data_IF_586252444320
#
_entry.id   IF_586252444320
#
_cell.length_a   1.000
_cell.length_b   1.000
_cell.length_c   1.000
_cell.angle_alpha   90.00
_cell.angle_beta   90.00
_cell.angle_gamma   90.00
#
_symmetry.space_group_name_H-M   'P 1'
#
loop_
_entity.id
_entity.type
_entity.pdbx_description
1 polymer ?
#
# COMPACT_ATOMS: atom_id res chain seq x y z
N UNK A 1 4.11 -6.56 -8.78
CA UNK A 1 4.02 -5.65 -8.10
C UNK A 1 4.75 -4.56 -7.77
N UNK A 2 6.25 -4.13 -7.16
CA UNK A 2 7.49 -4.03 -7.26
C UNK A 2 8.31 -3.68 -8.19
N UNK A 3 8.19 -4.67 -9.65
CA UNK A 3 8.73 -4.27 -10.94
C UNK A 3 8.19 -2.44 -11.01
N UNK A 4 6.99 -2.68 -11.09
CA UNK A 4 6.89 -1.04 -11.79
C UNK A 4 7.00 0.13 -10.84
N UNK A 5 7.91 0.11 -10.08
CA UNK A 5 8.31 1.05 -9.13
C UNK A 5 9.32 1.72 -9.59
N UNK A 6 9.16 2.25 -10.57
CA UNK A 6 10.09 3.22 -11.10
C UNK A 6 10.40 4.54 -10.58
N UNK A 7 11.17 4.63 -9.65
CA UNK A 7 11.66 6.16 -9.00
C UNK A 7 11.70 7.37 -9.27
N UNK A 8 11.96 7.16 -10.80
CA UNK A 8 12.28 8.51 -11.39
C UNK A 8 11.28 8.84 -12.22
N UNK A 9 10.44 7.73 -12.91
CA UNK A 9 9.43 8.25 -13.32
C UNK A 9 8.31 9.10 -12.37
N UNK A 10 8.63 8.16 -10.77
CA UNK A 10 7.41 8.49 -10.23
C UNK A 10 7.92 10.14 -9.77
N UNK A 11 8.77 10.70 -9.51
CA UNK A 11 9.03 12.05 -9.11
C UNK A 11 8.98 13.05 -9.96
N UNK A 12 8.64 12.48 -11.37
CA UNK A 12 8.27 13.04 -12.47
C UNK A 12 7.24 13.40 -12.55
N UNK A 13 6.45 12.11 -12.52
CA UNK A 13 5.27 12.24 -13.11
C UNK A 13 4.07 12.16 -12.08
N UNK A 14 4.33 11.66 -10.91
CA UNK A 14 3.48 12.40 -9.56
C UNK A 14 3.41 13.49 -9.03
N UNK A 15 3.98 14.49 -9.35
CA UNK A 15 4.63 15.93 -9.22
C UNK A 15 4.01 16.29 -7.62
N UNK A 16 2.37 16.58 -8.05
CA UNK A 16 1.41 16.71 -7.32
C UNK A 16 0.88 15.99 -6.14
N UNK A 17 1.12 14.62 -6.65
CA UNK A 17 0.69 13.87 -5.18
C UNK A 17 1.52 13.43 -4.62
N UNK A 18 3.40 13.29 -4.88
CA UNK A 18 4.48 12.74 -3.55
C UNK A 18 3.86 13.08 -2.52
N UNK A 19 4.03 15.08 -2.63
CA UNK A 19 4.12 15.78 -1.43
C UNK A 19 2.59 15.18 -0.05
N UNK A 20 1.24 14.98 -0.90
CA UNK A 20 0.44 14.34 -0.11
C UNK A 20 0.50 13.15 0.25
N UNK A 21 1.03 12.08 -0.56
CA UNK A 21 1.72 10.83 0.28
C UNK A 21 2.69 10.92 0.75
N UNK A 22 3.86 11.68 1.06
CA UNK A 22 4.51 11.48 2.00
C UNK A 22 4.14 11.62 3.35
N UNK A 23 3.05 13.18 3.65
CA UNK A 23 2.62 13.29 4.73
C UNK A 23 1.43 12.78 5.07
N UNK A 24 0.84 11.68 4.45
CA UNK A 24 0.19 10.60 4.46
C UNK A 24 0.85 9.21 5.15
N UNK A 25 1.84 9.08 4.57
CA UNK A 25 3.13 7.96 5.00
C UNK A 25 3.38 8.49 6.61
N UNK A 26 3.51 9.73 6.76
CA UNK A 26 3.96 10.19 7.62
C UNK A 26 2.93 10.31 9.08
N UNK A 27 1.86 10.73 8.93
CA UNK A 27 0.69 10.43 9.37
C UNK A 27 0.22 8.74 10.03
N UNK A 28 0.48 8.15 8.79
CA UNK A 28 0.71 6.58 9.45
C UNK A 28 1.81 6.16 10.82
N UNK A 29 2.93 6.52 10.48
CA UNK A 29 3.85 6.57 11.24
C UNK A 29 3.95 7.26 12.55
N UNK A 30 2.99 8.36 12.77
CA UNK A 30 2.55 8.94 14.14
C UNK A 30 1.46 7.98 14.58
N UNK A 31 0.29 7.61 13.71
CA UNK A 31 -0.81 6.85 14.12
C UNK A 31 0.19 5.80 14.57
N UNK A 32 1.05 4.86 13.81
CA UNK A 32 1.12 3.48 14.35
C UNK A 32 2.34 4.30 15.84
N UNK A 33 2.95 4.82 16.04
CA UNK A 33 3.60 5.64 17.56
C UNK A 33 2.63 5.63 19.05
N UNK A 34 1.58 6.75 18.23
CA UNK A 34 0.36 6.26 19.08
C UNK A 34 -0.24 5.27 19.74
N UNK A 35 -0.81 4.16 18.41
CA UNK A 35 -0.95 3.29 18.71
C UNK A 35 -0.15 2.16 19.81
N UNK A 36 1.22 2.19 19.17
CA UNK A 36 1.93 1.39 20.22
C UNK A 36 2.14 1.62 21.24
N UNK A 37 2.16 3.49 21.79
CA UNK A 37 2.22 3.81 23.46
C UNK A 37 0.52 3.43 24.04
N UNK A 38 -0.30 3.34 23.43
CA UNK A 38 -1.33 2.85 23.62
C UNK A 38 -1.11 1.37 24.26
N UNK A 39 -0.26 0.88 23.90
CA UNK A 39 0.14 -0.93 24.10
C UNK A 39 -1.39 -2.16 23.56
N UNK A 40 -0.79 -3.51 24.26
CA UNK A 40 -1.41 -4.47 23.76
C UNK A 40 -0.88 -5.06 22.82
N UNK A 41 0.07 -4.64 21.56
CA UNK A 41 0.36 -5.22 20.41
C UNK A 41 2.41 -5.29 20.67
N UNK A 42 3.11 -6.51 20.22
CA UNK A 42 4.03 -6.76 19.81
C UNK A 42 4.99 -5.65 19.38
N UNK A 43 5.73 -4.71 18.99
CA UNK A 43 6.71 -4.05 18.53
C UNK A 43 6.72 -4.74 16.81
N UNK A 44 7.24 -5.96 16.74
CA UNK A 44 6.86 -6.49 15.22
C UNK A 44 5.37 -6.37 14.60
N UNK A 45 4.56 -6.68 15.23
CA UNK A 45 3.45 -6.72 14.20
C UNK A 45 3.01 -5.33 14.56
N UNK A 46 3.18 -4.27 15.59
CA UNK A 46 3.17 -2.94 15.24
C UNK A 46 3.86 -2.24 13.86
N UNK A 47 5.02 -2.59 13.51
CA UNK A 47 6.00 -2.44 12.34
C UNK A 47 5.24 -3.01 11.15
N UNK A 48 4.75 -4.10 11.23
CA UNK A 48 3.93 -4.58 10.30
C UNK A 48 2.80 -4.01 9.10
N UNK A 49 1.79 -3.70 10.39
CA UNK A 49 0.70 -3.00 10.22
C UNK A 49 0.95 -1.72 10.09
N UNK A 50 2.18 -0.84 10.68
CA UNK A 50 2.52 1.27 10.19
C UNK A 50 2.92 0.15 8.47
N UNK A 51 3.79 -1.07 7.97
CA UNK A 51 3.73 -0.86 6.96
C UNK A 51 3.06 -1.29 5.70
N UNK A 52 1.83 -2.34 6.17
CA UNK A 52 0.60 -2.26 5.95
C UNK A 52 -0.16 -1.09 5.42
N UNK A 53 -0.23 -0.35 6.24
CA UNK A 53 -1.00 1.25 5.94
C UNK A 53 -0.14 2.35 5.20
N UNK A 54 1.04 1.96 4.70
CA UNK A 54 1.89 2.63 4.20
C UNK A 54 1.89 2.33 2.34
N UNK A 55 2.12 0.65 2.50
CA UNK A 55 2.45 0.22 0.77
C UNK A 55 1.61 -1.07 1.02
N UNK A 56 0.32 -1.38 1.78
CA UNK A 56 -0.36 -2.54 1.45
C UNK A 56 -0.09 -3.71 1.86
N UNK A 57 -0.84 -5.07 2.02
CA UNK A 57 -0.50 -6.00 2.40
C UNK A 57 0.68 -6.51 1.74
N UNK A 58 1.09 -6.98 0.77
CA UNK A 58 2.77 -7.23 0.52
C UNK A 58 3.57 -7.03 1.52
N UNK A 59 3.49 -5.85 1.87
CA UNK A 59 4.92 -5.38 3.12
C UNK A 59 3.89 -5.40 4.56
N UNK A 60 3.42 -5.59 5.04
CA UNK A 60 2.76 -5.92 5.79
C UNK A 60 3.14 -7.82 5.96
N UNK A 61 3.42 -8.53 5.11
CA UNK A 61 3.99 -10.10 5.00
C UNK A 61 5.56 -9.83 4.72
N UNK A 62 5.92 -9.10 3.92
CA UNK A 62 7.62 -8.73 4.19
C UNK A 62 8.03 -8.71 5.32
N UNK A 63 7.80 -7.69 6.18
CA UNK A 63 7.89 -6.96 8.05
C UNK A 63 7.77 -8.21 8.67
N UNK A 64 6.64 -9.29 8.54
CA UNK A 64 6.38 -10.38 9.25
C UNK A 64 7.24 -11.33 9.38
N UNK A 65 7.46 -11.62 7.73
CA UNK A 65 8.46 -12.32 7.49
C UNK A 65 10.16 -12.33 8.31
N UNK A 66 10.60 -11.16 7.45
CA UNK A 66 11.87 -10.14 8.60
C UNK A 66 11.61 -10.49 9.78
N UNK A 67 10.94 -10.30 10.34
CA UNK A 67 10.80 -10.17 12.17
C UNK A 67 10.39 -11.23 13.09
N UNK A 68 10.08 -12.48 12.15
CA UNK A 68 9.43 -13.70 12.33
C UNK A 68 8.16 -13.19 13.14
N UNK A 69 7.10 -12.76 12.57
CA UNK A 69 6.11 -12.58 13.39
C UNK A 69 5.20 -13.73 13.71
N UNK A 70 4.89 -14.02 14.83
CA UNK A 70 4.05 -15.33 15.21
C UNK A 70 2.80 -15.73 14.63
N UNK A 71 2.42 -16.46 13.97
CA UNK A 71 1.47 -17.15 13.05
C UNK A 71 -0.10 -16.52 13.65
N UNK A 72 -0.14 -16.51 15.21
CA UNK A 72 -1.23 -15.70 15.74
C UNK A 72 -1.73 -14.60 15.69
N UNK A 73 -0.21 -13.51 15.69
CA UNK A 73 -0.48 -12.31 15.40
C UNK A 73 -0.53 -11.82 14.04
N UNK A 74 0.09 -12.32 12.96
CA UNK A 74 -0.10 -12.77 11.56
C UNK A 74 -1.59 -12.58 11.28
N UNK A 75 -1.91 -13.61 11.62
CA UNK A 75 -3.61 -13.89 11.02
C UNK A 75 -4.44 -12.86 11.70
N UNK A 76 -4.38 -12.36 13.52
CA UNK A 76 -4.87 -11.20 13.58
C UNK A 76 -4.93 -9.98 13.12
N UNK A 77 -3.67 -9.71 12.75
CA UNK A 77 -3.11 -8.53 12.45
C UNK A 77 -3.90 -8.49 10.74
N UNK A 78 -3.85 -9.45 9.64
CA UNK A 78 -4.63 -9.50 8.31
C UNK A 78 -5.65 -9.34 8.71
N UNK A 79 -6.47 -10.24 10.01
CA UNK A 79 -8.02 -9.78 9.82
C UNK A 79 -8.63 -9.01 10.06
N UNK A 80 -8.24 -8.30 11.25
CA UNK A 80 -8.41 -7.03 11.98
C UNK A 80 -8.43 -5.66 10.71
N UNK A 81 -7.32 -5.97 10.28
CA UNK A 81 -7.08 -4.74 9.01
C UNK A 81 -8.05 -4.65 7.94
N UNK A 82 -8.41 -5.73 7.58
CA UNK A 82 -9.81 -6.64 6.83
C UNK A 82 -10.70 -5.87 7.09
N UNK A 83 -10.86 -5.77 8.35
CA UNK A 83 -12.27 -5.28 9.03
C UNK A 83 -12.29 -3.50 9.23
N UNK A 84 -10.76 -3.18 9.35
CA UNK A 84 -10.56 -1.97 9.28
C UNK A 84 -11.12 -1.43 8.29
N UNK A 85 -10.57 -2.05 7.44
CA UNK A 85 -10.80 -1.47 5.49
C UNK A 85 -12.18 -1.37 5.05
N UNK A 86 -13.25 -1.89 5.75
CA UNK A 86 -14.53 -2.00 5.28
C UNK A 86 -15.35 -0.52 5.81
N UNK A 87 -14.61 0.37 7.16
CA UNK A 87 -15.00 1.03 7.43
C UNK A 87 -14.15 2.45 6.97
N UNK A 88 -12.78 2.35 6.07
CA UNK A 88 -11.94 3.29 6.11
C UNK A 88 -12.70 3.51 4.83
N UNK A 89 -12.86 2.60 3.77
CA UNK A 89 -12.55 3.23 2.29
C UNK A 89 -14.09 4.00 2.31
N UNK A 90 -15.19 3.65 2.59
CA UNK A 90 -16.52 4.17 2.90
C UNK A 90 -16.22 5.76 3.54
N UNK A 91 -15.45 5.25 4.38
CA UNK A 91 -15.72 6.73 4.94
C UNK A 91 -14.43 7.85 4.23
N UNK A 92 -13.65 7.15 3.56
CA UNK A 92 -12.89 8.05 2.36
C UNK A 92 -13.93 8.58 1.15
N UNK A 93 -15.09 7.42 0.62
CA UNK A 93 -15.44 7.74 -0.08
C UNK A 93 -16.60 8.90 -0.07
N UNK A 94 -17.15 8.62 1.33
CA UNK A 94 -17.53 9.91 1.72
C UNK A 94 -17.02 10.85 1.58
N UNK A 95 -16.06 11.18 2.69
CA UNK A 95 -15.56 12.47 2.51
C UNK A 95 -14.77 12.97 0.81
N UNK A 96 -14.63 12.30 -0.13
CA UNK A 96 -14.63 12.71 -1.05
C UNK A 96 -15.84 13.16 -1.95
N UNK A 97 -16.65 13.05 -1.41
CA UNK A 97 -18.36 13.14 -1.75
C UNK A 97 -18.66 14.54 -1.27
N UNK A 98 -18.33 14.63 0.16
CA UNK A 98 -18.72 16.18 0.31
C UNK A 98 -17.83 17.24 -0.29
N UNK A 99 -16.12 16.94 -0.17
CA UNK A 99 -15.45 17.61 -0.75
C UNK A 99 -16.07 18.22 -2.27
N UNK A 100 -16.35 17.26 -3.09
CA UNK A 100 -17.02 17.68 -4.30
C UNK A 100 -18.50 18.44 -4.33
N UNK A 101 -19.64 18.27 -3.37
CA UNK A 101 -20.69 18.73 -2.93
C UNK A 101 -20.06 20.59 -2.58
N UNK A 102 -19.12 20.98 -2.27
CA UNK A 102 -18.63 22.20 -1.35
C UNK A 102 -18.41 22.97 -2.01
N UNK A 103 -17.56 21.65 -3.34
CA UNK A 103 -16.50 22.78 -4.06
C UNK A 103 -18.07 23.32 -5.32
N UNK A 104 -18.71 23.42 -4.72
CA UNK A 104 -20.12 23.98 -6.23
C UNK A 104 -20.14 22.72 -7.42
N UNK A 105 -21.42 22.28 -8.01
CA UNK A 105 -21.81 21.34 -9.00
C UNK A 105 -21.08 21.64 -10.25
N UNK A 106 -19.78 21.70 -10.64
CA UNK A 106 -19.23 22.37 -11.37
C UNK A 106 -17.66 21.57 -12.14
N UNK A 107 -18.36 20.26 -12.20
CA UNK A 107 -17.57 19.58 -13.46
C UNK A 107 -18.36 18.87 -13.80
N UNK A 108 -19.07 18.86 -13.73
CA UNK A 108 -20.39 18.27 -14.76
C UNK A 108 -20.96 18.92 -15.87
N UNK A 109 -19.68 18.84 -16.53
CA UNK A 109 -20.17 19.79 -18.49
C UNK A 109 -18.86 19.25 -19.11
N UNK A 110 -18.77 18.37 -20.22
CA UNK A 110 -17.84 18.42 -21.36
C UNK A 110 -16.39 18.63 -21.32
N UNK A 111 -16.17 16.94 -20.80
CA UNK A 111 -15.02 16.87 -21.32
C UNK A 111 -15.95 15.92 -22.72
N UNK A 112 -16.25 16.74 -24.04
CA UNK A 112 -16.81 16.36 -25.42
C UNK A 112 -15.75 16.29 -25.80
N UNK A 113 -15.59 14.80 -26.02
CA UNK A 113 -14.28 14.43 -26.69
C UNK A 113 -12.77 14.47 -26.56
N UNK A 114 -12.71 13.39 -25.61
CA UNK A 114 -11.34 12.56 -25.61
C UNK A 114 -11.73 11.23 -25.25
N UNK A 115 -12.47 10.40 -26.39
CA UNK A 115 -12.43 9.32 -26.52
C UNK A 115 -11.27 8.62 -27.04
N UNK A 116 -10.03 9.46 -26.64
CA UNK A 116 -8.57 8.91 -26.96
C UNK A 116 -7.80 9.00 -25.44
N UNK A 117 -8.58 9.22 -24.45
CA UNK A 117 -7.82 8.74 -22.70
C UNK A 117 -8.62 7.59 -22.49
N UNK A 118 -9.95 7.25 -22.84
CA UNK A 118 -10.14 5.94 -21.95
C UNK A 118 -9.95 5.06 -23.62
N UNK A 119 -9.55 4.94 -24.62
CA UNK A 119 -8.84 4.59 -25.41
C UNK A 119 -7.25 4.27 -25.14
N UNK A 120 -6.64 5.42 -24.52
CA UNK A 120 -5.49 5.23 -23.81
C UNK A 120 -5.06 4.91 -22.73
N UNK A 121 -5.95 4.47 -21.99
CA UNK A 121 -5.54 4.20 -20.08
C UNK A 121 -6.52 2.20 -20.78
N UNK A 122 -7.47 2.24 -21.25
CA UNK A 122 -8.24 0.81 -22.08
C UNK A 122 -6.95 -0.07 -22.84
N UNK A 123 -6.51 0.90 -23.37
CA UNK A 123 -4.93 0.43 -24.89
C UNK A 123 -4.38 0.32 -23.99
N UNK A 124 -3.63 0.87 -23.02
CA UNK A 124 -2.44 1.09 -22.06
C UNK A 124 -2.85 -0.61 -21.02
N UNK A 125 -4.03 -0.62 -20.80
CA UNK A 125 -4.21 -1.92 -20.31
C UNK A 125 -4.28 -3.18 -21.01
N UNK A 126 -5.35 -3.10 -22.40
CA UNK A 126 -5.40 -4.20 -23.24
C UNK A 126 -3.90 -4.60 -24.16
N UNK A 127 -3.32 -3.51 -24.46
CA UNK A 127 -2.42 -3.88 -24.87
C UNK A 127 -0.98 -4.42 -23.65
N UNK A 128 -1.16 -4.51 -21.96
CA UNK A 128 -0.73 -5.38 -21.30
C UNK A 128 -1.31 -6.41 -20.67
N UNK A 129 -3.00 -6.97 -21.53
CA UNK A 129 -3.78 -7.72 -21.27
C UNK A 129 -3.34 -9.12 -22.25
N UNK A 130 -2.50 -8.54 -23.52
CA UNK A 130 -2.58 -10.02 -24.43
C UNK A 130 -1.15 -10.22 -24.01
N UNK A 131 -0.79 -10.53 -22.40
CA UNK A 131 0.26 -11.64 -22.08
C UNK A 131 0.06 -12.89 -22.65
N UNK A 132 0.70 -13.62 -23.29
CA UNK A 132 1.09 -15.07 -23.73
C UNK A 132 1.18 -15.82 -22.38
N UNK A 133 0.58 -17.12 -22.53
CA UNK A 133 0.86 -18.15 -21.73
C UNK A 133 2.59 -18.02 -21.45
N UNK A 134 3.49 -17.88 -22.78
CA UNK A 134 4.51 -17.67 -22.37
C UNK A 134 5.20 -16.71 -21.45
N UNK A 135 4.45 -15.76 -21.95
CA UNK A 135 5.21 -14.02 -21.23
C UNK A 135 4.86 -14.03 -19.45
N UNK A 136 3.75 -15.02 -19.37
CA UNK A 136 3.40 -15.39 -18.12
C UNK A 136 4.66 -16.25 -17.43
N UNK A 137 4.58 -17.21 -17.62
CA UNK A 137 6.08 -18.07 -17.79
C UNK A 137 7.48 -17.53 -17.18
N UNK A 138 7.45 -16.66 -18.22
CA UNK A 138 8.84 -15.64 -18.35
C UNK A 138 9.07 -14.94 -17.33
N UNK A 139 7.62 -14.51 -17.22
CA UNK A 139 7.76 -13.43 -15.92
C UNK A 139 7.81 -13.52 -14.58
N UNK A 140 7.17 -15.15 -14.36
CA UNK A 140 7.72 -16.02 -13.29
C UNK A 140 8.54 -16.34 -13.03
N UNK A 141 9.38 -17.09 -13.69
CA UNK A 141 10.73 -17.30 -13.75
C UNK A 141 11.84 -16.52 -13.10
N UNK A 142 11.44 -14.62 -13.90
CA UNK A 142 12.23 -13.74 -13.46
C UNK A 142 11.87 -13.19 -11.74
N UNK A 143 10.50 -13.28 -11.96
CA UNK A 143 10.07 -12.84 -10.38
C UNK A 143 10.76 -14.19 -9.49
N UNK A 144 10.72 -15.28 -9.61
CA UNK A 144 11.92 -16.33 -8.83
C UNK A 144 13.15 -15.95 -8.94
N UNK A 145 13.93 -15.89 -10.23
CA UNK A 145 15.16 -15.49 -10.01
C UNK A 145 15.21 -14.28 -9.12
N UNK A 146 15.09 -13.09 -8.86
CA UNK A 146 14.85 -12.28 -8.24
C UNK A 146 14.31 -12.82 -6.59
N UNK A 147 13.38 -13.47 -6.49
CA UNK A 147 13.46 -13.79 -5.22
C UNK A 147 14.51 -14.84 -4.39
N UNK A 148 15.09 -15.59 -5.68
CA UNK A 148 16.52 -16.30 -5.38
C UNK A 148 17.96 -15.48 -4.71
N UNK A 149 17.93 -14.31 -5.78
CA UNK A 149 18.83 -13.33 -5.46
C UNK A 149 18.68 -12.47 -4.60
N UNK A 150 17.95 -12.00 -4.16
CA UNK A 150 17.08 -11.33 -2.70
C UNK A 150 17.85 -12.87 -1.31
N UNK A 151 17.28 -13.76 -1.41
CA UNK A 151 17.59 -14.87 -1.02
C UNK A 151 19.33 -15.24 -0.31
N UNK A 152 20.22 -14.98 -1.55
CA UNK A 152 21.70 -15.31 -1.33
C UNK A 152 22.07 -13.91 -0.37
N UNK A 153 21.49 -12.68 -1.27
CA UNK A 153 21.79 -11.18 -0.36
C UNK A 153 21.35 -11.11 0.80
N UNK A 154 20.04 -11.82 1.16
CA UNK A 154 20.11 -11.73 2.37
C UNK A 154 20.80 -12.64 3.63
N UNK A 155 21.32 -13.61 3.23
CA UNK A 155 22.28 -15.21 3.59
C UNK A 155 23.68 -14.22 3.68
N UNK A 156 23.85 -13.46 2.62
CA UNK A 156 25.73 -12.71 2.61
C UNK A 156 25.42 -12.00 3.55
N UNK A 157 24.43 -11.14 3.70
CA UNK A 157 24.68 -10.16 4.72
C UNK A 157 24.46 -10.35 5.84
N UNK A 158 23.80 -11.45 6.32
CA UNK A 158 23.65 -11.86 7.91
C UNK A 158 22.23 -11.70 8.41
N UNK A 159 21.52 -11.24 7.46
CA UNK A 159 19.93 -11.60 7.90
C UNK A 159 19.10 -12.28 7.14
N UNK A 160 19.01 -13.87 7.36
CA UNK A 160 18.68 -14.63 6.44
C UNK A 160 16.91 -14.79 6.55
N UNK A 161 16.20 -13.77 7.31
CA UNK A 161 14.63 -14.04 7.34
C UNK A 161 14.24 -12.56 6.26
N UNK A 162 15.36 -11.53 5.82
CA UNK A 162 14.82 -10.53 5.36
C UNK A 162 15.17 -10.64 3.94
N UNK A 163 14.94 -12.09 3.24
CA UNK A 163 14.81 -12.09 1.85
C UNK A 163 13.66 -11.42 0.74
N UNK A 164 12.54 -11.15 1.85
CA UNK A 164 11.49 -10.31 1.01
C UNK A 164 12.00 -9.03 0.91
N UNK A 165 12.54 -8.25 1.95
CA UNK A 165 13.44 -6.97 1.74
C UNK A 165 14.29 -6.60 0.84
N UNK A 166 14.80 -7.82 0.88
CA UNK A 166 15.84 -7.98 0.00
C UNK A 166 15.85 -7.87 -1.87
N UNK A 167 14.58 -8.72 -1.94
CA UNK A 167 13.84 -8.79 -3.05
C UNK A 167 12.89 -8.02 -3.58
N UNK A 168 12.34 -7.14 -2.99
CA UNK A 168 12.02 -5.82 -3.10
C UNK A 168 12.81 -4.97 -3.64
N UNK A 169 14.16 -4.19 -2.59
CA UNK A 169 15.02 -3.65 -2.88
C UNK A 169 15.47 -4.05 -4.57
N UNK A 170 16.25 -5.33 -4.49
CA UNK A 170 16.68 -5.43 -6.07
C UNK A 170 15.89 -4.88 -7.07
N UNK A 171 14.62 -5.27 -6.63
CA UNK A 171 13.17 -5.09 -8.24
C UNK A 171 13.24 -3.43 -8.03
N UNK A 172 12.95 -2.82 -7.25
CA UNK A 172 13.23 -1.64 -7.03
C UNK A 172 14.73 -0.49 -7.79
N UNK A 173 15.62 -0.99 -7.59
CA UNK A 173 16.56 -0.64 -8.34
C UNK A 173 16.43 -1.18 -9.69
N UNK A 174 16.21 -2.23 -9.69
CA UNK A 174 16.24 -2.53 -11.56
C UNK A 174 15.64 -2.18 -12.01
N UNK A 175 14.12 -1.73 -11.54
CA UNK A 175 12.72 -1.09 -12.30
C UNK A 175 13.64 0.38 -12.35
N UNK A 176 14.29 0.97 -11.86
CA UNK A 176 14.76 2.73 -11.65
C UNK A 176 15.76 2.31 -12.74
N UNK A 177 16.88 1.68 -12.54
CA UNK A 177 17.78 1.74 -13.25
C UNK A 177 17.61 1.65 -15.03
N UNK A 178 16.94 0.41 -14.97
CA UNK A 178 16.22 -0.41 -16.35
C UNK A 178 14.95 -0.54 -16.63
N UNK A 179 14.40 0.86 -16.71
CA UNK A 179 12.56 0.95 -16.47
C UNK A 179 12.01 0.23 -18.07
N UNK A 180 12.99 0.19 -19.01
CA UNK A 180 12.63 -0.13 -20.66
C UNK A 180 12.40 -1.92 -20.16
N UNK A 181 13.29 -2.21 -19.51
CA UNK A 181 13.49 -3.74 -19.33
C UNK A 181 12.34 -4.73 -18.24
N UNK A 182 12.09 -3.20 -17.26
CA UNK A 182 11.24 -3.85 -16.39
C UNK A 182 9.65 -3.65 -16.28
N UNK A 183 9.09 -3.05 -17.49
CA UNK A 183 8.34 -2.38 -17.71
C UNK A 183 6.94 -3.69 -18.00
N UNK A 184 7.74 -4.25 -19.11
CA UNK A 184 6.64 -5.72 -19.39
C UNK A 184 6.71 -6.23 -18.76
N UNK A 185 7.73 -7.02 -17.87
CA UNK A 185 7.79 -7.40 -16.55
C UNK A 185 6.58 -7.25 -15.92
N UNK A 186 6.03 -5.83 -15.56
CA UNK A 186 5.41 -5.19 -14.35
C UNK A 186 4.01 -5.32 -14.86
N UNK A 187 3.96 -5.24 -15.92
CA UNK A 187 2.51 -4.91 -16.86
C UNK A 187 2.08 -6.22 -16.73
N UNK A 188 2.90 -7.84 -16.95
CA UNK A 188 2.30 -9.21 -16.92
C UNK A 188 2.13 -10.08 -15.44
N UNK A 189 3.12 -9.18 -14.79
CA UNK A 189 3.00 -9.71 -13.62
C UNK A 189 2.09 -9.00 -12.48
N UNK A 190 1.66 -8.16 -12.36
CA UNK A 190 0.51 -7.25 -11.58
C UNK A 190 -0.64 -8.25 -11.75
N UNK A 191 -1.15 -8.45 -13.03
CA UNK A 191 -2.54 -9.02 -12.50
C UNK A 191 -2.21 -10.22 -11.99
N UNK A 192 -1.43 -11.10 -12.37
CA UNK A 192 -1.20 -12.19 -11.55
C UNK A 192 -0.92 -12.11 -10.16
N UNK A 193 0.54 -11.31 -9.37
CA UNK A 193 0.53 -10.84 -8.21
C UNK A 193 -0.62 -10.68 -7.45
N UNK A 194 -1.93 -9.62 -8.19
CA UNK A 194 -2.69 -9.21 -7.49
C UNK A 194 -3.85 -10.80 -6.92
N UNK A 195 -4.03 -11.31 -8.08
CA UNK A 195 -4.81 -12.29 -7.94
C UNK A 195 -4.44 -13.55 -6.66
N UNK A 196 -3.52 -13.53 -6.99
CA UNK A 196 -2.51 -14.43 -5.83
C UNK A 196 -2.83 -13.70 -4.58
N UNK A 197 -2.42 -12.53 -4.21
CA UNK A 197 -2.34 -11.97 -3.14
C UNK A 197 -3.75 -11.95 -2.88
N UNK A 198 -4.96 -11.80 -3.65
CA UNK A 198 -6.19 -12.00 -2.76
C UNK A 198 -6.41 -13.57 -3.03
N UNK A 199 -5.99 -14.79 -3.26
CA UNK A 199 -6.17 -15.88 -2.74
C UNK A 199 -5.73 -16.05 -1.69
N UNK A 200 -4.58 -15.62 -1.23
CA UNK A 200 -3.60 -15.16 0.40
C UNK A 200 -4.43 -14.67 1.17
N UNK A 201 -4.75 -13.58 1.10
CA UNK A 201 -5.93 -12.66 1.86
C UNK A 201 -7.18 -13.95 2.41
N UNK A 202 -8.05 -14.65 1.05
CA UNK A 202 -9.14 -15.06 1.63
C UNK A 202 -8.68 -16.41 2.46
N UNK A 203 -7.52 -16.94 2.00
CA UNK A 203 -6.71 -18.39 2.82
C UNK A 203 -6.32 -17.87 4.55
N UNK A 204 -5.91 -16.46 4.29
CA UNK A 204 -5.21 -15.99 5.94
C UNK A 204 -6.69 -15.81 7.09
N UNK A 205 -7.46 -15.31 5.75
CA UNK A 205 -8.61 -14.83 6.64
C UNK A 205 -10.01 -16.04 7.65
N UNK A 206 -9.51 -17.17 6.16
CA UNK A 206 -10.16 -18.22 6.55
C UNK A 206 -9.48 -19.19 7.81
N UNK A 207 -8.08 -18.47 7.95
CA UNK A 207 -6.96 -19.21 8.89
C UNK A 207 -7.25 -18.68 10.69
N UNK A 208 -8.10 -17.59 11.00
CA UNK A 208 -8.39 -16.89 11.94
C UNK A 208 -8.02 -18.05 13.09
N UNK A 209 -8.03 -19.17 13.55
CA UNK A 209 -8.03 -20.04 14.72
C UNK A 209 -9.37 -20.16 15.27
N UNK A 210 -9.13 -20.80 16.46
CA UNK A 210 -10.31 -21.28 17.66
C UNK A 210 -11.34 -19.85 17.86
N UNK A 211 -12.36 -19.60 18.71
CA UNK A 211 -12.91 -18.72 19.41
C UNK A 211 -12.40 -18.68 20.56
N UNK A 212 -11.10 -19.17 21.14
CA UNK A 212 -10.80 -19.28 22.53
C UNK A 212 -10.79 -18.10 22.94
N UNK A 213 -10.99 -17.85 24.45
CA UNK A 213 -10.79 -16.52 24.90
C UNK A 213 -9.07 -15.84 24.89
N UNK A 214 -8.07 -16.63 24.88
CA UNK A 214 -6.77 -15.87 24.27
C UNK A 214 -6.76 -15.10 22.86
N UNK A 215 -7.26 -16.13 21.91
CA UNK A 215 -7.43 -15.82 20.66
C UNK A 215 -7.85 -14.35 20.41
N UNK A 216 -9.22 -14.31 21.11
CA UNK A 216 -10.32 -12.95 21.52
C UNK A 216 -9.72 -11.80 22.02
N UNK A 217 -8.96 -11.86 22.95
CA UNK A 217 -7.86 -10.94 23.63
C UNK A 217 -6.95 -10.22 22.09
N UNK A 218 -5.53 -11.46 21.72
CA UNK A 218 -5.16 -10.46 20.90
C UNK A 218 -6.20 -10.16 19.75
N UNK A 219 -7.32 -10.86 19.03
CA UNK A 219 -8.27 -9.92 18.45
C UNK A 219 -8.59 -8.51 18.93
N UNK A 220 -8.86 -8.13 19.88
CA UNK A 220 -8.94 -7.14 20.67
C UNK A 220 -8.15 -5.89 20.79
N UNK A 221 -7.13 -6.56 21.04
CA UNK A 221 -5.80 -5.31 21.41
C UNK A 221 -5.23 -5.10 19.90
N UNK A 222 -5.36 -6.03 19.11
CA UNK A 222 -4.80 -5.59 17.50
C UNK A 222 -5.92 -4.60 16.86
N UNK A 223 -7.82 -4.53 16.94
CA UNK A 223 -8.55 -3.85 16.94
C UNK A 223 -8.34 -2.68 17.66
N UNK A 224 -7.90 -2.43 19.14
CA UNK A 224 -7.58 -1.09 19.48
C UNK A 224 -6.69 -0.63 19.03
N UNK A 225 -5.54 -1.21 18.39
CA UNK A 225 -4.42 -0.65 17.74
C UNK A 225 -4.57 0.03 16.57
N UNK A 226 -4.90 -0.93 15.93
CA UNK A 226 -5.54 -0.70 14.29
C UNK A 226 -6.81 0.95 14.57
N UNK A 227 -7.60 1.01 15.51
CA UNK A 227 -8.93 2.11 15.50
C UNK A 227 -7.81 3.32 15.74
N UNK A 228 -6.63 3.34 16.80
CA UNK A 228 -6.07 4.36 17.27
C UNK A 228 -5.34 4.54 15.63
N UNK A 229 -4.39 3.76 15.39
CA UNK A 229 -3.57 4.51 13.98
C UNK A 229 -4.63 4.74 13.13
N UNK A 230 -5.96 4.17 12.60
CA UNK A 230 -6.52 5.07 11.59
C UNK A 230 -7.06 6.25 12.21
N UNK A 231 -7.58 6.54 13.01
CA UNK A 231 -8.13 7.19 13.96
C UNK A 231 -7.09 8.84 13.72
N UNK A 232 -5.85 8.69 14.33
CA UNK A 232 -4.87 9.80 13.98
C UNK A 232 -4.68 9.90 12.40
N UNK A 233 -4.77 8.89 11.62
CA UNK A 233 -3.71 8.66 10.66
C UNK A 233 -5.38 9.65 9.82
N UNK A 234 -5.94 9.47 9.44
CA UNK A 234 -7.24 10.17 9.09
C UNK A 234 -7.22 11.35 9.97
N UNK A 235 -7.33 11.79 10.88
CA UNK A 235 -7.09 13.02 11.92
C UNK A 235 -6.06 13.79 11.15
N UNK A 236 -5.01 13.67 10.63
CA UNK A 236 -3.86 14.19 10.67
C UNK A 236 -3.85 14.66 9.20
N UNK A 237 -4.43 13.27 8.25
CA UNK A 237 -4.60 13.60 6.86
C UNK A 237 -5.59 14.86 6.59
N UNK A 238 -6.79 15.55 7.31
CA UNK A 238 -7.76 15.87 7.40
C UNK A 238 -7.30 17.07 7.66
N UNK A 239 -6.27 17.33 9.04
CA UNK A 239 -6.02 18.57 9.52
C UNK A 239 -4.91 18.85 7.88
N UNK A 240 -4.22 18.63 7.17
CA UNK A 240 -2.80 18.41 6.57
C UNK A 240 -3.90 19.03 5.32
N UNK A 241 -5.12 18.15 4.85
CA UNK A 241 -5.82 18.71 4.01
C UNK A 241 -6.93 20.48 4.13
N UNK A 242 -6.65 20.18 5.36
CA UNK A 242 -7.59 21.71 5.64
C UNK A 242 -6.25 22.87 5.83
N UNK A 243 -5.42 22.49 6.24
CA UNK A 243 -4.50 23.82 6.60
C UNK A 243 -3.69 24.14 5.57
N UNK A 244 -3.09 22.57 5.02
CA UNK A 244 -2.09 23.16 3.88
C UNK A 244 -2.86 23.95 2.97
N UNK A 245 -2.18 24.34 2.48
CA UNK A 245 -2.21 26.18 1.22
C UNK A 245 -3.73 25.99 1.05
N UNK A 246 -4.28 26.42 2.22
CA UNK A 246 -6.03 26.50 2.40
C UNK A 246 -6.55 26.07 2.31
N UNK A 247 -6.09 24.36 2.18
CA UNK A 247 -7.03 23.32 1.77
C UNK A 247 -7.73 23.06 -0.01
N UNK A 248 -6.90 23.89 -0.74
CA UNK A 248 -6.73 23.50 -1.95
C UNK A 248 -6.48 21.88 -3.28
N UNK A 249 -5.93 21.40 -2.27
CA UNK A 249 -5.29 19.78 -2.53
C UNK A 249 -6.28 18.84 -1.42
N UNK A 250 -7.67 19.17 -0.93
CA UNK A 250 -8.44 17.95 -0.81
C UNK A 250 -7.99 17.24 -1.14
N UNK A 251 -8.54 16.84 -2.69
CA UNK A 251 -8.74 16.06 -3.66
C UNK A 251 -7.22 14.82 -3.63
N UNK A 252 -5.82 15.84 -3.59
CA UNK A 252 -4.99 14.97 -3.48
C UNK A 252 -4.89 14.08 -2.03
N UNK A 253 -5.17 14.79 -0.90
CA UNK A 253 -4.93 14.44 0.34
C UNK A 253 -5.35 12.98 0.35
N UNK A 254 -6.95 12.89 -0.06
CA UNK A 254 -7.82 11.63 0.08
C UNK A 254 -7.58 10.61 -0.64
N UNK A 255 -6.68 11.10 -1.89
CA UNK A 255 -6.21 10.00 -2.68
C UNK A 255 -4.78 9.61 -2.06
N UNK A 256 -3.95 10.45 -1.18
CA UNK A 256 -2.80 9.58 -0.80
C UNK A 256 -3.03 9.32 0.41
N UNK A 257 -4.22 9.06 0.98
CA UNK A 257 -4.55 8.58 2.52
C UNK A 257 -5.06 7.02 1.69
N UNK A 258 -6.22 6.97 0.56
CA UNK A 258 -5.66 5.89 0.24
C UNK A 258 -5.25 5.19 -0.88
N UNK A 259 -3.86 5.68 -1.53
CA UNK A 259 -2.98 5.08 -1.75
C UNK A 259 -1.81 5.13 -0.70
N UNK A 260 -1.83 5.08 0.66
CA UNK A 260 -0.87 4.64 1.05
C UNK A 260 -2.01 3.31 2.47
N UNK A 261 -2.63 3.96 2.28
CA UNK A 261 -3.58 2.45 2.88
C UNK A 261 -4.06 1.45 2.02
N UNK A 262 -4.75 1.37 0.94
CA UNK A 262 -4.82 0.80 0.27
C UNK A 262 -4.34 0.52 -0.91
N UNK A 263 -3.67 1.23 -1.75
CA UNK A 263 -2.83 0.54 -2.39
C UNK A 263 -3.42 1.18 -3.94
N UNK A 264 -2.46 0.80 -5.22
CA UNK A 264 -2.77 1.25 -6.45
C UNK A 264 -4.78 1.15 -6.84
N UNK A 265 -5.04 -0.26 -7.17
CA UNK A 265 -6.26 -0.75 -7.41
C UNK A 265 -7.18 0.13 -6.35
N UNK A 266 -7.49 0.34 -5.56
CA UNK A 266 -7.86 1.25 -4.49
C UNK A 266 -8.09 2.61 -4.57
N UNK A 267 -7.23 3.14 -5.30
CA UNK A 267 -6.53 4.81 -5.49
C UNK A 267 -7.42 5.19 -6.79
N UNK A 268 -7.08 4.40 -7.59
CA UNK A 268 -7.28 4.25 -9.24
C UNK A 268 -9.49 4.05 -8.93
N UNK A 269 -9.90 3.25 -8.34
CA UNK A 269 -11.54 3.26 -7.91
C UNK A 269 -11.74 4.06 -7.30
N UNK A 270 -11.53 4.83 -5.98
CA UNK A 270 -11.86 6.22 -5.67
C UNK A 270 -11.71 7.34 -6.86
N UNK A 271 -10.56 7.37 -7.25
CA UNK A 271 -10.04 8.32 -8.51
C UNK A 271 -11.45 8.75 -9.40
N UNK A 272 -11.81 7.57 -10.01
CA UNK A 272 -12.54 6.71 -10.80
C UNK A 272 -14.14 7.58 -10.40
N UNK A 273 -14.27 7.20 -9.11
CA UNK A 273 -15.48 7.09 -8.37
C UNK A 273 -15.88 8.27 -7.92
N UNK A 274 -15.09 9.34 -7.57
CA UNK A 274 -14.72 10.39 -7.17
C UNK A 274 -15.28 11.86 -8.78
N UNK A 275 -14.89 11.37 -9.99
CA UNK A 275 -14.45 12.13 -10.98
C UNK A 275 -13.33 12.76 -11.12
N UNK A 276 -12.67 12.51 -10.49
CA UNK A 276 -11.12 13.13 -10.49
C UNK A 276 -9.96 12.31 -11.19
N UNK A 277 -10.43 12.03 -12.27
CA UNK A 277 -9.58 11.09 -12.97
C UNK A 277 -8.14 11.48 -13.49
N UNK A 278 -7.81 13.31 -13.81
CA UNK A 278 -6.54 13.61 -13.77
C UNK A 278 -5.61 13.02 -12.77
N UNK A 279 -5.63 12.82 -11.44
CA UNK A 279 -5.01 12.09 -10.37
C UNK A 279 -5.15 11.44 -9.69
N UNK A 280 -5.41 10.26 -10.93
CA UNK A 280 -5.80 8.96 -10.99
C UNK A 280 -4.34 7.83 -11.16
N UNK A 281 -3.60 8.87 -12.05
CA UNK A 281 -2.08 8.18 -12.55
C UNK A 281 -1.32 8.49 -11.75
N UNK A 282 -0.95 9.92 -10.95
CA UNK A 282 0.22 10.11 -10.29
C UNK A 282 -0.58 9.46 -8.67
N UNK A 283 -1.89 9.34 -8.26
CA UNK A 283 -2.22 8.83 -6.66
C UNK A 283 -1.45 7.30 -6.90
N UNK A 284 -1.98 6.64 -7.96
CA UNK A 284 -1.43 4.84 -8.28
C UNK A 284 0.04 5.39 -8.34
N UNK A 285 1.05 5.74 -9.25
CA UNK A 285 2.10 5.91 -9.15
C UNK A 285 2.63 6.31 -7.55
N UNK A 286 2.16 7.40 -6.85
CA UNK A 286 2.49 7.19 -5.30
C UNK A 286 1.89 5.75 -4.39
N UNK A 287 1.26 5.00 -5.24
CA UNK A 287 0.86 3.88 -3.88
C UNK A 287 2.08 2.77 -4.22
N UNK A 288 2.52 2.88 -5.74
CA UNK A 288 3.41 1.99 -6.06
C UNK A 288 4.32 2.22 -5.32
N UNK A 289 4.94 3.83 -5.10
CA UNK A 289 6.59 4.20 -4.37
C UNK A 289 5.78 3.63 -3.03
N UNK A 290 5.08 3.79 -2.48
CA UNK A 290 4.32 3.04 -0.99
C UNK A 290 5.27 2.13 -1.28
N UNK A 291 4.66 0.98 -1.95
CA UNK A 291 5.34 -0.83 -2.31
C UNK A 291 6.46 -0.62 -1.87
N UNK A 292 7.55 0.46 -2.31
CA UNK A 292 8.59 0.18 -2.35
C UNK A 292 9.32 0.50 -1.29
N UNK A 293 8.92 1.34 -0.63
CA UNK A 293 9.42 2.13 1.16
C UNK A 293 9.18 1.68 2.19
N UNK A 294 7.78 0.80 2.06
CA UNK A 294 6.78 0.63 3.72
C UNK A 294 7.53 -0.16 4.40
N UNK A 295 8.17 -1.90 3.65
CA UNK A 295 8.59 -2.50 4.25
C UNK A 295 9.62 -2.02 5.25
N UNK A 296 10.62 -0.98 4.99
CA UNK A 296 12.07 -0.92 5.29
C UNK A 296 11.84 0.35 6.23
N UNK A 297 10.40 1.12 6.52
CA UNK A 297 9.69 1.90 7.28
C UNK A 297 9.17 1.12 8.56
N UNK A 298 8.44 0.01 8.04
CA UNK A 298 7.93 -1.17 9.19
C UNK A 298 9.15 -1.50 9.94
N UNK A 299 10.05 -2.23 9.70
CA UNK A 299 11.01 -2.95 9.69
C UNK A 299 12.25 -1.86 10.99
N UNK A 300 12.13 -0.53 10.34
CA UNK A 300 12.81 0.85 11.53
C UNK A 300 11.85 1.38 12.60
N UNK A 301 11.00 0.88 12.08
CA UNK A 301 9.48 2.04 13.42
C UNK A 301 9.73 0.01 14.53
N UNK A 302 9.67 -1.32 14.09
CA UNK A 302 9.69 -2.10 15.19
C UNK A 302 10.74 -2.21 16.03
N UNK A 303 11.95 -1.36 14.93
CA UNK A 303 13.40 -1.56 16.20
C UNK A 303 13.17 -0.42 16.97
N UNK A 304 12.89 0.78 16.66
CA UNK A 304 12.66 1.88 17.63
C UNK A 304 11.43 1.33 18.62
N UNK A 305 10.57 0.90 17.95
CA UNK A 305 9.20 0.51 19.37
C UNK A 305 9.92 -0.32 20.24
N UNK A 306 10.59 -1.61 19.93
CA UNK A 306 11.71 -2.67 20.89
C UNK A 306 12.55 -1.64 21.59
N UNK A 307 13.06 -0.68 21.77
CA UNK A 307 13.83 -0.03 22.18
C UNK A 307 13.68 0.68 23.39
N UNK A 308 11.86 0.79 23.19
CA UNK A 308 11.53 1.67 24.20
C UNK A 308 10.20 0.48 25.01
N UNK A 309 10.39 -0.65 24.79
CA UNK A 309 9.44 -1.60 25.58
C UNK A 309 10.43 -2.77 26.19
N UNK A 310 12.04 -2.31 26.04
CA UNK A 310 12.80 -2.96 27.40
C UNK A 310 13.04 -2.51 28.27
#
# INVERSE_FOLDING_TARGET
MVFGADLRAIGREARAQVGPFALAAAATVVGSAAAFAAGGVDHRLAGALAAKNIGGGVNYVAVCAALSVGAGDFTAGIAVDNVAALIFFPLLAAWARRVNADGGGGEGGEDLIDTHSNLDVEIARKDDADASSADALTTAFVTVGALACGNVLANVAGFPTATLPCTTALAVIFATAAPTLARPIAATAEPLATSLLFVFFVIAGASSGDLSPSTLARYGDVFRYCAVLYAVHVALVAACATFIDGGRRKREFILASNAAVGGPATVAALATSAGWRRLSVPAVLCAVAGNAFATFIGIALSSAFGRFAG
#
